data_IF_701681916522
#
_entry.id   IF_701681916522
#
_cell.length_a   1.000
_cell.length_b   1.000
_cell.length_c   1.000
_cell.angle_alpha   90.00
_cell.angle_beta   90.00
_cell.angle_gamma   90.00
#
_symmetry.space_group_name_H-M   'P 1'
#
loop_
_entity.id
_entity.type
_entity.pdbx_description
1 polymer ?
#
# COMPACT_ATOMS: atom_id res chain seq x y z
N UNK A 1 -6.56 1.58 7.70
CA UNK A 1 -7.23 1.41 6.53
C UNK A 1 -6.40 1.61 5.30
N UNK A 2 -6.92 0.86 4.16
CA UNK A 2 -5.94 0.70 2.90
C UNK A 2 -6.80 1.41 1.96
N UNK A 3 -6.64 2.24 0.93
CA UNK A 3 -7.45 2.59 -0.76
C UNK A 3 -6.88 1.28 -1.54
N UNK A 4 -7.64 1.87 -2.44
CA UNK A 4 -7.35 0.23 -3.90
C UNK A 4 -7.23 1.39 -4.82
N UNK A 5 -6.00 1.50 -5.16
CA UNK A 5 -5.59 2.34 -6.49
C UNK A 5 -6.57 1.98 -7.95
N UNK A 6 -7.16 1.14 -7.79
CA UNK A 6 -7.87 0.67 -9.13
C UNK A 6 -9.46 0.87 -9.14
N UNK A 7 -10.07 0.72 -7.83
CA UNK A 7 -11.54 1.17 -7.83
C UNK A 7 -11.94 1.99 -6.45
N UNK A 8 -10.62 2.73 -6.22
CA UNK A 8 -11.04 3.94 -4.85
C UNK A 8 -11.49 3.90 -3.35
N UNK A 9 -12.33 2.84 -3.33
CA UNK A 9 -12.47 2.46 -2.14
C UNK A 9 -11.66 2.18 -1.28
N UNK A 10 -11.98 2.42 -0.04
CA UNK A 10 -11.42 1.88 1.07
C UNK A 10 -11.41 0.83 1.92
N UNK A 11 -10.36 0.09 2.17
CA UNK A 11 -10.72 -0.87 3.29
C UNK A 11 -10.46 -1.19 4.37
N UNK A 12 -10.73 -2.59 5.22
CA UNK A 12 -10.26 -2.54 6.89
C UNK A 12 -9.32 -3.47 6.29
N UNK A 13 -8.28 -3.52 7.04
CA UNK A 13 -6.82 -4.41 7.65
C UNK A 13 -7.63 -5.63 8.08
N UNK A 14 -8.06 -6.16 8.40
CA UNK A 14 -8.99 -7.06 9.09
C UNK A 14 -10.30 -7.98 7.92
N UNK A 15 -10.26 -6.79 6.38
CA UNK A 15 -11.19 -7.71 5.92
C UNK A 15 -11.02 -7.18 4.54
N UNK A 16 -9.52 -7.08 4.01
CA UNK A 16 -8.97 -7.39 2.38
C UNK A 16 -8.87 -8.98 1.87
N UNK A 17 -9.61 -9.74 2.77
CA UNK A 17 -9.62 -11.47 2.13
C UNK A 17 -8.25 -11.58 1.75
N UNK A 18 -7.00 -11.67 2.84
CA UNK A 18 -5.81 -12.29 3.18
C UNK A 18 -6.05 -13.38 4.00
N UNK A 19 -5.18 -14.27 3.73
CA UNK A 19 -5.01 -15.65 4.15
C UNK A 19 -4.47 -15.36 5.81
N UNK A 20 -4.66 -16.41 6.85
CA UNK A 20 -4.03 -16.16 7.75
C UNK A 20 -2.51 -16.61 8.27
N UNK A 21 -2.19 -17.07 7.00
CA UNK A 21 -0.33 -16.61 7.62
C UNK A 21 0.10 -15.56 6.56
N UNK A 22 -0.84 -14.94 5.85
CA UNK A 22 -0.36 -13.56 4.98
C UNK A 22 -0.81 -12.26 5.54
N UNK A 23 0.46 -11.43 5.92
CA UNK A 23 0.51 -10.35 6.83
C UNK A 23 0.55 -9.24 5.82
N UNK A 24 0.09 -8.07 6.22
CA UNK A 24 0.52 -6.72 5.52
C UNK A 24 1.25 -6.20 5.16
N UNK A 25 2.44 -5.77 3.98
CA UNK A 25 3.64 -5.94 4.19
C UNK A 25 4.15 -4.74 5.20
N UNK A 26 4.69 -4.78 6.36
CA UNK A 26 5.71 -3.71 6.99
C UNK A 26 6.89 -4.46 7.54
N UNK A 27 7.53 -2.77 7.91
CA UNK A 27 8.95 -3.08 8.22
C UNK A 27 9.26 -3.29 10.03
N UNK A 28 10.28 -3.20 10.91
CA UNK A 28 10.37 -3.55 12.01
C UNK A 28 10.29 -2.47 12.72
N UNK A 29 10.11 -1.22 12.22
CA UNK A 29 9.30 -0.25 12.59
C UNK A 29 7.51 0.19 12.50
N UNK A 30 6.74 -0.98 11.73
CA UNK A 30 5.63 -1.03 11.46
C UNK A 30 4.93 -0.16 9.89
N UNK A 31 6.03 0.30 9.49
CA UNK A 31 5.87 1.26 8.44
C UNK A 31 5.60 0.43 6.87
N UNK A 32 4.86 0.63 5.65
CA UNK A 32 4.35 -0.22 4.98
C UNK A 32 5.50 -0.09 4.09
N UNK A 33 5.43 -1.56 3.59
CA UNK A 33 6.89 -2.07 2.49
C UNK A 33 6.05 -1.61 1.12
N UNK A 34 5.02 -1.51 0.80
CA UNK A 34 4.49 -1.55 -0.32
C UNK A 34 4.12 0.53 -0.77
N UNK A 35 3.40 0.70 -1.97
CA UNK A 35 3.20 1.84 -2.57
C UNK A 35 1.77 2.09 -2.49
N UNK A 36 1.16 1.05 -3.76
CA UNK A 36 0.46 0.86 -4.40
C UNK A 36 -0.44 -0.29 -3.57
N UNK A 37 -2.01 -0.56 -3.37
CA UNK A 37 -2.65 -1.91 -2.91
C UNK A 37 -3.62 -1.78 -4.14
N UNK A 38 -4.15 -3.27 -4.40
CA UNK A 38 -5.41 -3.46 -5.27
C UNK A 38 -5.96 -4.65 -4.64
N UNK A 39 -7.07 -4.14 -4.05
CA UNK A 39 -8.21 -5.17 -3.56
C UNK A 39 -8.61 -6.65 -4.42
N UNK A 40 -9.05 -7.54 -3.61
CA UNK A 40 -8.89 -8.54 -3.62
C UNK A 40 -10.46 -8.84 -5.57
N UNK A 41 -11.57 -7.89 -6.01
CA UNK A 41 -11.70 -8.07 -7.01
C UNK A 41 -11.37 -7.30 -7.93
N UNK A 42 -10.65 -6.06 -8.20
CA UNK A 42 -9.71 -5.25 -8.24
C UNK A 42 -8.69 -6.35 -9.03
N UNK A 43 -8.02 -7.05 -8.63
CA UNK A 43 -6.73 -8.05 -9.05
C UNK A 43 -7.14 -9.09 -9.63
N UNK A 44 -8.37 -9.46 -10.39
CA UNK A 44 -8.76 -10.51 -11.18
C UNK A 44 -8.48 -9.50 -12.20
N UNK A 45 -8.81 -8.22 -12.53
CA UNK A 45 -9.37 -7.45 -13.92
C UNK A 45 -7.21 -6.63 -14.21
N UNK A 46 -6.57 -6.89 -13.06
CA UNK A 46 -5.17 -6.94 -13.22
C UNK A 46 -4.30 -7.85 -13.01
N UNK A 47 -4.76 -9.26 -13.20
CA UNK A 47 -4.44 -10.75 -13.15
C UNK A 47 -3.13 -10.35 -13.92
N UNK A 48 -2.79 -9.55 -14.99
CA UNK A 48 -1.36 -9.70 -15.90
C UNK A 48 -0.50 -9.15 -15.16
N UNK A 49 -0.47 -8.42 -14.15
CA UNK A 49 0.71 -8.25 -13.02
C UNK A 49 1.39 -9.20 -12.73
N UNK A 50 0.93 -10.91 -12.40
CA UNK A 50 1.50 -11.29 -12.29
C UNK A 50 2.73 -11.66 -13.10
N UNK A 51 2.78 -11.53 -14.00
CA UNK A 51 4.07 -11.42 -15.46
C UNK A 51 4.81 -10.21 -14.90
N UNK A 52 5.35 -9.38 -14.20
CA UNK A 52 6.09 -8.53 -13.19
C UNK A 52 5.85 -8.80 -11.99
N UNK A 53 5.89 -9.80 -11.50
CA UNK A 53 5.69 -10.35 -9.86
C UNK A 53 6.99 -10.13 -9.30
N UNK A 54 7.78 -10.83 -9.40
CA UNK A 54 9.23 -10.52 -8.95
C UNK A 54 9.94 -8.95 -8.74
N UNK A 55 9.30 -8.64 -9.90
CA UNK A 55 9.96 -6.86 -9.94
C UNK A 55 9.17 -6.37 -9.15
N UNK A 56 7.57 -6.39 -8.77
CA UNK A 56 6.51 -5.21 -8.72
C UNK A 56 6.03 -5.48 -6.96
N UNK A 57 6.06 -7.22 -6.72
CA UNK A 57 5.62 -7.44 -5.19
C UNK A 57 6.40 -6.98 -4.01
N UNK A 58 5.53 -6.76 -3.25
CA UNK A 58 6.01 -6.18 -1.95
C UNK A 58 6.26 -7.00 -1.27
N UNK A 59 7.49 -7.88 -0.96
CA UNK A 59 7.31 -9.40 -0.59
C UNK A 59 7.60 -9.21 1.08
N UNK A 60 6.73 -9.88 1.56
CA UNK A 60 6.94 -9.98 3.26
C UNK A 60 8.24 -10.62 3.58
N UNK A 61 9.01 -10.38 3.98
CA UNK A 61 10.20 -10.78 4.44
C UNK A 61 10.54 -11.47 5.36
N UNK A 62 10.51 -13.03 4.78
CA UNK A 62 10.34 -14.57 5.83
C UNK A 62 11.66 -14.46 6.33
N UNK A 63 11.96 -14.32 7.64
CA UNK A 63 13.31 -14.17 8.15
C UNK A 63 13.21 -15.21 8.13
N UNK A 64 13.73 -16.50 7.69
CA UNK A 64 13.92 -18.11 7.87
C UNK A 64 15.86 -17.89 8.51
N UNK A 65 16.24 -17.42 9.58
CA UNK A 65 17.28 -17.49 10.27
C UNK A 65 17.45 -19.02 10.11
N UNK A 66 18.97 -19.16 9.57
CA UNK A 66 19.84 -21.03 9.20
C UNK A 66 19.57 -21.81 10.52
N UNK A 67 19.00 -22.64 10.63
CA UNK A 67 19.08 -23.62 11.53
C UNK A 67 20.75 -24.40 11.81
N UNK A 68 20.82 -23.74 13.23
CA UNK A 68 21.85 -24.35 13.90
C UNK A 68 21.38 -24.95 14.80
N UNK A 69 21.30 -26.64 14.99
CA UNK A 69 21.50 -27.92 15.44
C UNK A 69 21.30 -27.29 17.00
N UNK A 70 20.11 -28.08 17.89
CA UNK A 70 20.10 -29.00 18.52
C UNK A 70 19.26 -30.31 18.93
N UNK A 71 19.36 -31.22 19.20
CA UNK A 71 18.90 -32.61 19.56
C UNK A 71 18.21 -32.74 20.70
N UNK A 72 16.93 -33.17 21.22
CA UNK A 72 16.72 -34.02 22.34
C UNK A 72 15.42 -34.44 21.74
N UNK A 73 15.30 -35.69 21.97
CA UNK A 73 13.98 -36.73 21.67
C UNK A 73 13.65 -37.21 23.22
N UNK A 74 12.22 -37.04 23.98
CA UNK A 74 11.88 -37.88 24.52
C UNK A 74 10.53 -37.96 24.04
N UNK A 75 9.83 -39.08 24.56
CA UNK A 75 8.52 -40.19 24.09
C UNK A 75 7.46 -39.61 25.08
N UNK A 76 6.31 -39.82 24.34
CA UNK A 76 5.04 -40.36 24.78
C UNK A 76 3.92 -39.30 25.59
N UNK A 77 2.92 -39.62 25.75
CA UNK A 77 1.88 -40.56 25.70
C UNK A 77 0.46 -40.39 25.32
N UNK A 78 -0.56 -41.43 24.89
CA UNK A 78 -1.85 -40.69 24.33
C UNK A 78 -2.78 -41.41 24.90
N UNK A 79 -3.99 -41.51 25.60
CA UNK A 79 -5.09 -42.60 25.19
C UNK A 79 -6.10 -41.29 25.26
N UNK A 80 -7.37 -41.63 23.96
CA UNK A 80 -8.94 -40.96 24.21
C UNK A 80 -9.33 -42.35 24.64
N UNK A 81 -10.82 -41.99 25.26
CA UNK A 81 -12.00 -43.18 24.90
C UNK A 81 -12.85 -42.39 24.59
N UNK A 82 -14.04 -43.29 23.40
CA UNK A 82 -14.77 -43.50 23.23
C UNK A 82 -16.41 -42.58 23.69
N UNK A 83 -17.43 -43.25 22.87
CA UNK A 83 -18.13 -43.94 22.12
C UNK A 83 -19.27 -43.15 21.43
N UNK A 84 -19.46 -44.17 19.87
CA UNK A 84 -20.72 -44.31 19.22
C UNK A 84 -22.18 -44.35 19.64
N UNK A 85 -22.37 -43.60 18.33
CA UNK A 85 -24.15 -44.37 17.71
C UNK A 85 -24.22 -43.73 16.32
N UNK A 86 -24.00 -45.25 15.94
CA UNK A 86 -25.76 -45.60 14.59
C UNK A 86 -25.96 -43.95 13.35
N UNK A 87 -25.52 -44.76 12.58
CA UNK A 87 -26.45 -45.45 11.28
C UNK A 87 -28.04 -45.26 11.50
N UNK A 88 -28.21 -44.99 9.90
CA UNK A 88 -28.18 -45.28 8.51
C UNK A 88 -27.83 -44.06 7.45
N UNK A 89 -28.31 -43.80 6.25
CA UNK A 89 -28.63 -44.79 4.89
C UNK A 89 -27.81 -44.44 3.92
N UNK A 90 -28.17 -44.78 2.54
CA UNK A 90 -27.59 -44.59 0.89
C UNK A 90 -28.85 -44.80 0.14
N UNK A 91 -28.70 -43.87 -0.86
CA UNK A 91 -28.50 -44.53 -2.25
C UNK A 91 -28.09 -43.87 -3.31
N UNK A 92 -27.01 -44.31 -3.75
CA UNK A 92 -26.49 -43.70 -5.57
C UNK A 92 -26.79 -45.42 -6.16
N UNK A 93 -27.07 -44.61 -7.62
CA UNK A 93 -26.20 -44.66 -8.42
C UNK A 93 -26.32 -44.03 -9.82
N UNK A 94 -25.12 -43.52 -10.61
CA UNK A 94 -25.00 -44.26 -12.08
C UNK A 94 -23.23 -43.88 -11.89
N UNK A 95 -22.71 -45.05 -12.52
CA UNK A 95 -21.12 -45.02 -13.10
C UNK A 95 -21.09 -45.00 -14.31
N UNK A 96 -19.98 -44.26 -15.50
CA UNK A 96 -19.35 -44.99 -16.65
C UNK A 96 -17.90 -44.36 -16.13
N UNK A 97 -17.20 -45.73 -16.96
CA UNK A 97 -15.73 -45.88 -15.94
C UNK A 97 -14.67 -45.16 -17.33
N UNK A 98 -13.85 -44.43 -17.60
CA UNK A 98 -12.71 -44.62 -18.12
C UNK A 98 -11.13 -44.55 -17.47
N UNK A 99 -10.62 -44.91 -17.62
CA UNK A 99 -8.85 -45.41 -17.20
C UNK A 99 -7.81 -44.15 -18.05
N UNK A 100 -6.55 -44.55 -16.81
CA UNK A 100 -5.15 -44.22 -17.38
C UNK A 100 -5.34 -43.13 -17.98
N UNK A 101 -3.81 -42.02 -17.29
CA UNK A 101 -2.79 -42.40 -16.62
C UNK A 101 -2.10 -41.04 -16.05
N UNK A 102 -0.78 -41.56 -15.09
CA UNK A 102 -0.39 -40.36 -15.06
C UNK A 102 0.88 -40.23 -15.20
N UNK A 103 1.01 -38.74 -15.73
CA UNK A 103 2.07 -38.75 -16.98
C UNK A 103 2.38 -37.57 -15.65
N UNK A 104 4.01 -37.40 -15.46
CA UNK A 104 4.66 -36.74 -14.72
C UNK A 104 6.09 -36.75 -15.76
N UNK A 105 6.21 -35.20 -15.83
CA UNK A 105 7.67 -34.53 -16.35
C UNK A 105 7.88 -33.13 -16.10
N UNK A 106 9.07 -33.18 -15.10
CA UNK A 106 9.61 -31.50 -15.38
C UNK A 106 10.05 -31.26 -16.56
N UNK A 107 9.52 -29.60 -17.12
CA UNK A 107 10.43 -29.25 -17.94
C UNK A 107 11.84 -28.58 -17.66
N UNK A 108 12.93 -29.44 -18.37
CA UNK A 108 14.26 -28.74 -17.87
C UNK A 108 14.18 -27.31 -19.12
N UNK A 109 15.03 -26.84 -19.15
CA UNK A 109 15.57 -25.55 -19.56
C UNK A 109 16.67 -26.29 -20.73
N UNK A 110 16.05 -25.79 -22.16
CA UNK A 110 17.58 -25.92 -23.03
C UNK A 110 17.23 -25.12 -24.37
N UNK A 111 18.20 -24.52 -24.75
CA UNK A 111 18.15 -23.48 -26.05
C UNK A 111 18.82 -24.34 -26.85
N UNK A 112 18.62 -24.06 -28.82
CA UNK A 112 19.03 -23.70 -29.35
C UNK A 112 18.02 -24.02 -30.78
N UNK A 113 18.27 -22.34 -32.07
CA UNK A 113 18.34 -22.64 -33.34
C UNK A 113 17.02 -23.18 -34.09
N UNK A 114 16.66 -21.71 -34.48
CA UNK A 114 16.34 -21.18 -35.79
C UNK A 114 16.26 -21.76 -37.00
N UNK A 115 15.34 -21.34 -38.05
CA UNK A 115 15.01 -21.31 -39.15
C UNK A 115 13.35 -21.17 -39.57
N UNK A 116 12.73 -20.23 -40.29
CA UNK A 116 11.87 -19.61 -41.22
C UNK A 116 11.18 -18.78 -41.28
N UNK A 117 11.27 -17.55 -42.39
CA UNK A 117 10.85 -17.15 -43.40
C UNK A 117 9.83 -16.27 -42.49
N UNK A 118 10.07 -14.77 -43.32
CA UNK A 118 9.12 -13.62 -42.36
C UNK A 118 8.96 -13.04 -43.85
N UNK A 119 7.68 -12.62 -43.69
CA UNK A 119 7.19 -11.62 -45.07
C UNK A 119 7.35 -10.17 -45.00
N UNK A 120 7.70 -9.68 -46.39
CA UNK A 120 8.19 -7.90 -45.88
C UNK A 120 7.21 -7.10 -47.13
N UNK A 121 5.91 -6.15 -46.15
CA UNK A 121 6.05 -4.85 -46.72
C UNK A 121 5.02 -3.94 -45.50
N UNK A 122 4.86 -3.08 -45.06
CA UNK A 122 5.46 -1.89 -45.77
C UNK A 122 5.55 -0.27 -44.88
N UNK A 123 6.28 0.39 -44.72
CA UNK A 123 6.67 1.67 -43.87
C UNK A 123 6.01 2.35 -44.05
N UNK A 124 5.84 2.55 -42.39
CA UNK A 124 5.06 3.62 -41.84
C UNK A 124 5.95 4.20 -40.39
N UNK A 125 6.35 5.52 -40.04
CA UNK A 125 7.32 5.43 -38.94
C UNK A 125 6.51 5.37 -37.52
N UNK A 126 7.14 4.72 -36.56
CA UNK A 126 6.69 5.14 -34.71
C UNK A 126 7.44 4.00 -33.75
N UNK A 127 8.57 4.19 -33.34
CA UNK A 127 8.85 3.28 -31.99
C UNK A 127 9.20 2.08 -32.66
N UNK A 128 10.45 1.53 -31.87
CA UNK A 128 10.86 -0.25 -31.62
C UNK A 128 9.76 -0.55 -30.57
N UNK A 129 9.12 -1.85 -31.32
CA UNK A 129 8.28 -2.26 -30.97
C UNK A 129 8.29 -3.28 -30.10
N UNK A 130 9.36 -3.73 -29.47
CA UNK A 130 9.46 -5.06 -28.76
C UNK A 130 8.97 -4.84 -27.03
N UNK A 131 8.03 -5.69 -27.22
CA UNK A 131 7.08 -6.09 -25.88
C UNK A 131 8.39 -6.92 -24.62
N UNK A 132 8.60 -5.71 -23.78
CA UNK A 132 9.78 -6.67 -22.70
C UNK A 132 8.98 -8.02 -21.85
N UNK A 133 7.54 -8.56 -21.83
CA UNK A 133 7.25 -9.50 -21.58
C UNK A 133 7.60 -10.70 -22.62
N UNK A 134 7.95 -10.08 -23.67
CA UNK A 134 8.02 -11.39 -24.90
C UNK A 134 6.37 -12.23 -25.24
N UNK A 135 5.03 -11.58 -24.49
CA UNK A 135 3.80 -12.14 -24.86
C UNK A 135 2.72 -11.27 -25.21
N UNK A 136 1.66 -11.92 -25.81
CA UNK A 136 0.52 -10.83 -25.73
C UNK A 136 -0.64 -11.14 -24.60
N UNK A 137 -0.15 -10.26 -23.92
CA UNK A 137 -1.41 -9.86 -22.89
C UNK A 137 -2.61 -9.84 -23.06
N UNK A 138 -3.37 -9.80 -24.51
CA UNK A 138 -4.61 -10.73 -24.72
C UNK A 138 -4.80 -11.76 -24.89
N UNK A 139 -3.85 -12.52 -25.15
CA UNK A 139 -4.20 -14.12 -25.65
C UNK A 139 -3.77 -14.80 -24.64
N UNK A 140 -3.61 -14.52 -23.51
CA UNK A 140 -3.50 -15.36 -21.87
C UNK A 140 -4.25 -15.06 -21.06
N UNK A 141 -5.78 -15.67 -21.12
CA UNK A 141 -6.00 -15.33 -19.80
C UNK A 141 -5.65 -16.05 -18.69
N UNK A 142 -5.00 -15.81 -17.72
CA UNK A 142 -4.86 -16.13 -16.21
C UNK A 142 -6.36 -16.63 -15.17
N UNK A 143 -7.02 -17.10 -15.74
CA UNK A 143 -7.77 -18.06 -15.05
C UNK A 143 -7.66 -18.11 -13.35
N UNK A 144 -7.86 -17.12 -12.85
CA UNK A 144 -7.56 -17.44 -11.00
C UNK A 144 -8.87 -17.08 -10.57
N UNK A 145 -9.28 -18.23 -9.99
CA UNK A 145 -10.30 -18.39 -9.40
C UNK A 145 -10.60 -18.08 -8.19
N UNK A 146 -10.11 -17.76 -7.51
CA UNK A 146 -9.44 -17.10 -6.43
C UNK A 146 -8.46 -15.63 -7.02
N UNK A 147 -8.48 -14.51 -7.46
CA UNK A 147 -7.70 -13.16 -7.15
C UNK A 147 -7.19 -13.23 -5.28
N UNK A 148 -5.98 -13.32 -5.31
CA UNK A 148 -5.66 -12.60 -4.08
C UNK A 148 -5.45 -10.89 -4.04
N UNK A 149 -5.39 -10.17 -2.97
CA UNK A 149 -4.97 -8.68 -2.60
C UNK A 149 -3.93 -8.58 -2.97
N UNK A 150 -3.15 -7.40 -3.86
CA UNK A 150 -1.86 -7.58 -4.25
C UNK A 150 -1.43 -6.23 -3.62
N UNK A 151 0.16 -6.39 -2.48
CA UNK A 151 0.55 -4.91 -2.49
C UNK A 151 2.06 -4.98 -3.33
N UNK A 152 1.85 -3.86 -4.28
CA UNK A 152 3.14 -3.44 -4.81
C UNK A 152 4.20 -2.67 -4.44
N UNK A 153 5.28 -2.80 -4.96
CA UNK A 153 6.57 -2.10 -4.51
C UNK A 153 6.53 -0.87 -4.90
N UNK A 154 7.49 0.16 -4.61
CA UNK A 154 7.79 1.33 -4.80
C UNK A 154 8.15 1.63 -6.53
N UNK A 155 7.60 2.23 -6.65
CA UNK A 155 7.54 2.85 -8.60
C UNK A 155 7.49 1.17 -9.35
N UNK A 156 6.43 0.74 -8.77
CA UNK A 156 6.15 -0.66 -9.95
C UNK A 156 5.23 0.28 -10.81
N UNK A 157 4.66 1.25 -11.02
CA UNK A 157 4.26 1.50 -12.57
C UNK A 157 5.41 1.97 -13.15
N UNK A 158 6.22 2.37 -13.08
CA UNK A 158 7.93 2.27 -13.99
C UNK A 158 7.95 1.09 -14.61
N UNK A 159 8.77 0.12 -14.21
CA UNK A 159 8.04 -1.05 -14.52
C UNK A 159 7.27 -1.01 -15.93
N UNK A 160 5.77 -1.54 -16.34
CA UNK A 160 5.09 -1.50 -16.67
C UNK A 160 5.38 -1.67 -18.64
N UNK A 161 4.97 -2.24 -19.49
CA UNK A 161 5.39 -2.10 -20.85
C UNK A 161 4.51 -0.74 -21.85
N UNK A 162 5.19 -0.09 -22.15
CA UNK A 162 5.00 1.32 -22.96
C UNK A 162 5.05 0.61 -24.23
N UNK A 163 5.24 -0.45 -24.60
CA UNK A 163 4.89 -0.63 -26.33
C UNK A 163 3.42 -0.64 -26.43
N UNK A 164 3.00 0.06 -27.95
CA UNK A 164 1.95 -0.41 -28.56
C UNK A 164 0.50 -1.24 -27.97
N UNK A 165 1.29 -2.53 -28.24
CA UNK A 165 -0.26 -3.80 -27.89
C UNK A 165 -0.16 -4.10 -26.54
N UNK A 166 0.64 -3.21 -25.46
CA UNK A 166 0.22 -3.18 -23.72
C UNK A 166 -0.51 -1.68 -23.70
N UNK A 167 -0.11 -0.81 -24.42
CA UNK A 167 -0.85 0.38 -24.24
C UNK A 167 -2.31 0.05 -24.59
N UNK A 168 -2.72 -0.27 -25.96
CA UNK A 168 -3.87 -0.91 -26.59
C UNK A 168 -4.55 -1.95 -25.14
N UNK A 169 -3.85 -2.75 -25.00
CA UNK A 169 -4.63 -3.79 -23.98
C UNK A 169 -4.98 -3.07 -22.69
N UNK A 170 -4.26 -2.04 -21.77
CA UNK A 170 -4.22 -1.53 -20.50
C UNK A 170 -5.31 -0.42 -21.06
N UNK A 171 -5.41 0.38 -21.99
CA UNK A 171 -6.83 1.27 -22.70
C UNK A 171 -8.26 0.53 -22.91
N UNK A 172 -8.35 -0.81 -23.63
CA UNK A 172 -9.13 -1.56 -23.37
C UNK A 172 -9.64 -2.16 -22.22
N UNK A 173 -8.43 -2.85 -21.50
CA UNK A 173 -9.31 -2.77 -19.59
C UNK A 173 -9.60 -1.53 -18.93
N UNK A 174 -9.86 -0.35 -19.48
CA UNK A 174 -9.77 0.98 -18.89
C UNK A 174 -8.98 1.23 -17.67
N UNK A 175 -7.79 0.79 -17.72
CA UNK A 175 -6.62 0.53 -16.54
C UNK A 175 -5.07 1.47 -17.47
N UNK A 176 -5.88 2.44 -18.23
CA UNK A 176 -4.76 3.62 -18.56
C UNK A 176 -3.96 4.30 -18.03
N UNK A 177 -4.75 4.82 -16.65
CA UNK A 177 -4.06 5.71 -15.85
C UNK A 177 -2.68 5.13 -15.13
N UNK A 178 -3.16 3.79 -15.00
CA UNK A 178 -1.90 3.14 -14.28
C UNK A 178 0.42 3.20 -14.86
N UNK A 179 -0.26 3.51 -16.26
CA UNK A 179 0.94 4.14 -16.97
C UNK A 179 1.33 5.76 -16.54
N UNK A 180 0.24 6.51 -16.26
CA UNK A 180 0.57 7.93 -15.78
C UNK A 180 1.26 7.77 -14.58
N UNK A 181 1.85 9.57 -14.01
CA UNK A 181 3.10 9.06 -12.79
C UNK A 181 1.66 10.21 -11.80
N UNK A 182 1.45 10.99 -12.59
CA UNK A 182 0.30 11.99 -11.59
C UNK A 182 -0.56 11.32 -11.59
N UNK A 183 -1.34 10.27 -12.19
CA UNK A 183 -2.53 9.76 -11.47
C UNK A 183 -2.25 8.84 -10.29
N UNK A 184 -0.96 8.61 -9.49
CA UNK A 184 -0.62 8.14 -8.48
C UNK A 184 -0.96 8.43 -7.05
N UNK A 185 -1.73 7.88 -6.15
CA UNK A 185 -1.74 8.12 -4.85
C UNK A 185 -0.69 9.20 -4.14
N UNK A 186 0.04 8.69 -4.02
CA UNK A 186 1.63 9.16 -3.36
C UNK A 186 1.51 10.89 -4.36
N UNK A 187 1.77 10.92 -5.44
CA UNK A 187 1.80 11.82 -6.26
C UNK A 187 0.72 13.35 -5.57
N UNK A 188 -0.58 12.57 -5.71
CA UNK A 188 -1.75 13.43 -5.41
C UNK A 188 -1.51 13.64 -4.23
N UNK A 189 -1.19 12.53 -3.03
CA UNK A 189 -1.38 13.35 -1.52
C UNK A 189 0.06 14.63 -1.38
N UNK A 190 1.19 14.21 -2.02
CA UNK A 190 2.31 15.58 -2.07
C UNK A 190 1.66 16.16 -2.69
N UNK A 191 1.15 16.81 -4.26
CA UNK A 191 0.50 18.04 -4.34
C UNK A 191 -0.90 18.16 -3.53
N UNK A 192 -1.40 17.61 -2.70
CA UNK A 192 -2.55 18.29 -1.85
C UNK A 192 -2.00 18.76 -0.69
N UNK A 193 -0.76 18.31 -0.16
CA UNK A 193 0.20 19.13 1.18
C UNK A 193 1.13 20.17 0.65
N UNK A 194 1.88 19.92 -0.35
CA UNK A 194 2.11 20.95 -0.98
C UNK A 194 0.96 22.34 -1.08
N UNK A 195 -0.24 22.31 -1.87
CA UNK A 195 -0.94 23.24 -1.80
C UNK A 195 -1.84 23.61 -0.52
N UNK A 196 -1.65 22.79 0.67
CA UNK A 196 -2.05 23.27 1.62
C UNK A 196 -1.17 23.92 2.12
N UNK A 197 0.33 23.60 2.32
CA UNK A 197 1.55 24.38 3.12
C UNK A 197 1.23 25.67 2.48
N UNK A 198 1.33 25.46 1.20
CA UNK A 198 1.43 27.27 0.37
C UNK A 198 0.22 28.06 0.62
N UNK A 199 -0.84 27.51 1.26
CA UNK A 199 -2.20 28.25 1.60
C UNK A 199 -1.73 28.52 3.16
N UNK A 200 -1.66 28.08 3.70
CA UNK A 200 -0.79 28.22 5.18
C UNK A 200 -0.17 29.51 4.88
N UNK A 201 1.10 29.14 4.14
CA UNK A 201 2.42 30.19 4.18
C UNK A 201 1.51 31.87 3.46
N UNK A 202 0.44 31.91 2.36
CA UNK A 202 0.02 33.09 1.77
C UNK A 202 -1.36 33.33 3.26
N UNK A 203 -2.07 32.46 3.92
CA UNK A 203 -2.98 33.38 4.89
C UNK A 203 -1.90 33.93 6.01
N UNK A 204 -1.20 32.98 6.45
CA UNK A 204 0.09 33.91 7.58
C UNK A 204 0.34 34.69 7.24
N UNK A 205 0.88 35.30 5.98
CA UNK A 205 1.84 36.12 5.20
C UNK A 205 0.91 37.69 5.10
N UNK A 206 -0.55 37.11 4.25
CA UNK A 206 -1.54 38.21 3.93
C UNK A 206 -2.37 38.72 5.25
N UNK A 207 -2.07 38.25 6.58
CA UNK A 207 -2.80 38.46 7.48
C UNK A 207 -1.96 39.87 8.24
N UNK A 208 -0.50 39.76 8.58
CA UNK A 208 0.58 40.28 9.14
C UNK A 208 0.45 41.59 8.06
N UNK A 209 0.56 41.35 6.49
CA UNK A 209 1.27 42.12 5.83
C UNK A 209 -0.58 43.47 5.70
N UNK A 210 -1.59 43.22 6.00
CA UNK A 210 -2.37 43.81 6.02
C UNK A 210 -2.63 45.15 7.06
N UNK A 211 -1.73 44.84 8.10
CA UNK A 211 -1.77 45.40 9.77
C UNK A 211 -0.60 46.39 9.52
N UNK A 212 -0.93 47.76 9.71
CA UNK A 212 -0.05 48.75 10.45
C UNK A 212 1.61 48.27 11.26
N UNK A 213 2.36 49.42 11.20
CA UNK A 213 3.83 48.62 11.66
C UNK A 213 3.35 48.36 12.97
N UNK A 214 2.87 49.21 13.85
CA UNK A 214 2.44 49.24 15.24
C UNK A 214 1.38 47.73 15.75
N UNK A 215 0.47 47.57 14.93
CA UNK A 215 -0.36 46.29 14.82
C UNK A 215 0.32 45.28 15.02
N UNK A 216 1.23 45.03 14.15
CA UNK A 216 2.00 44.24 14.19
C UNK A 216 2.76 43.35 15.28
N UNK A 217 3.80 44.74 15.82
CA UNK A 217 4.69 44.87 16.45
C UNK A 217 3.51 44.67 18.03
N UNK A 218 2.34 44.78 18.37
CA UNK A 218 1.73 44.93 19.62
C UNK A 218 0.73 43.41 19.12
N UNK A 219 0.86 42.64 18.12
CA UNK A 219 0.66 41.21 17.58
C UNK A 219 1.53 40.41 18.27
N UNK A 220 2.46 40.45 17.71
CA UNK A 220 3.81 40.04 17.33
C UNK A 220 4.63 39.64 19.42
N UNK A 221 4.51 41.37 19.70
CA UNK A 221 4.93 40.75 21.20
C UNK A 221 3.89 40.05 22.29
N UNK A 222 2.38 40.00 21.96
CA UNK A 222 1.29 39.22 22.51
C UNK A 222 1.23 38.27 22.42
N UNK A 223 1.90 37.65 21.05
CA UNK A 223 2.16 36.55 21.11
C UNK A 223 3.49 36.11 21.45
N UNK A 224 4.63 36.41 21.60
CA UNK A 224 5.50 36.20 22.15
C UNK A 224 5.37 36.37 23.62
N UNK A 225 5.15 36.97 24.56
CA UNK A 225 4.39 36.99 25.97
C UNK A 225 3.49 35.95 25.85
N UNK A 226 2.59 35.70 25.51
CA UNK A 226 1.21 34.61 25.76
C UNK A 226 2.02 33.40 25.89
N UNK A 227 3.13 33.24 24.51
CA UNK A 227 4.14 31.62 24.52
C UNK A 227 4.89 31.59 25.94
N UNK A 228 5.38 32.54 26.66
CA UNK A 228 6.66 33.21 27.51
C UNK A 228 5.31 32.83 28.93
N UNK A 229 4.47 33.04 28.89
CA UNK A 229 3.30 32.95 30.37
C UNK A 229 3.29 30.97 30.09
N UNK A 230 2.90 30.68 29.22
CA UNK A 230 2.26 29.33 28.82
C UNK A 230 3.42 28.45 29.06
N UNK A 231 4.35 28.82 28.48
CA UNK A 231 5.95 28.26 28.99
C UNK A 231 6.23 28.25 30.53
N UNK A 232 6.20 29.18 30.82
CA UNK A 232 6.57 29.03 32.64
C UNK A 232 5.31 28.54 33.62
N UNK A 233 4.14 28.44 32.95
CA UNK A 233 3.46 27.28 33.03
C UNK A 233 3.46 26.41 33.42
N UNK A 234 3.73 25.40 32.08
CA UNK A 234 4.22 24.16 31.99
C UNK A 234 5.51 24.38 32.57
N UNK A 235 6.55 24.55 32.49
CA UNK A 235 7.92 24.44 33.23
C UNK A 235 7.92 24.65 34.89
N UNK A 236 6.83 25.32 35.32
CA UNK A 236 6.40 25.35 37.00
C UNK A 236 5.58 24.13 37.50
N UNK A 237 4.54 23.36 36.50
CA UNK A 237 3.68 22.84 36.73
C UNK A 237 4.67 21.40 37.58
N UNK A 238 3.98 20.40 38.70
CA UNK A 238 4.61 19.49 38.81
C UNK A 238 3.43 18.54 37.88
N UNK A 239 4.26 17.44 37.13
CA UNK A 239 3.69 16.72 36.04
C UNK A 239 2.70 15.15 37.07
N UNK A 240 2.61 15.06 38.31
CA UNK A 240 2.23 14.45 38.96
C UNK A 240 0.87 15.05 39.74
N UNK A 241 0.33 16.52 38.95
CA UNK A 241 -0.78 17.01 39.28
C UNK A 241 -1.49 17.99 37.90
N UNK A 242 -2.82 17.58 37.54
CA UNK A 242 -3.40 18.56 36.84
C UNK A 242 -3.53 20.03 37.46
N UNK A 243 -3.34 20.38 35.97
CA UNK A 243 -3.53 22.35 35.92
C UNK A 243 -4.82 22.52 35.79
N UNK A 244 -4.90 23.57 36.83
CA UNK A 244 -6.09 23.89 37.26
C UNK A 244 -6.85 25.32 36.57
N UNK A 245 -8.15 25.35 36.62
CA UNK A 245 -8.58 26.73 35.78
C UNK A 245 -7.82 27.97 36.88
N UNK A 246 -7.82 27.78 37.95
CA UNK A 246 -6.86 29.08 38.59
C UNK A 246 -5.27 29.08 37.86
N UNK A 247 -4.56 27.97 37.46
CA UNK A 247 -3.15 28.46 36.95
C UNK A 247 -3.49 29.22 35.44
N UNK A 248 -4.68 28.89 34.98
CA UNK A 248 -5.21 29.50 33.78
C UNK A 248 -5.34 31.12 34.39
N UNK A 249 -6.39 31.28 34.88
CA UNK A 249 -6.71 32.49 35.15
C UNK A 249 -5.04 33.06 35.59
N UNK A 250 -4.58 32.53 36.52
CA UNK A 250 -3.51 33.45 36.81
C UNK A 250 -2.05 33.93 35.56
N UNK A 251 -2.04 32.89 34.18
CA UNK A 251 -1.27 33.14 33.07
C UNK A 251 -2.15 34.51 32.35
N UNK A 252 -3.70 34.38 32.51
CA UNK A 252 -3.79 35.94 31.91
C UNK A 252 -4.04 36.81 32.79
N UNK A 253 -4.15 37.21 34.01
CA UNK A 253 -3.63 37.60 35.16
C UNK A 253 -2.22 38.36 34.46
N UNK A 254 -1.03 37.46 34.40
CA UNK A 254 -0.02 38.36 34.57
C UNK A 254 0.36 38.71 32.97
N UNK A 255 -0.68 38.28 31.62
CA UNK A 255 -0.34 39.27 30.63
C UNK A 255 -1.53 39.89 30.61
N UNK A 256 -2.44 40.24 31.59
CA UNK A 256 -2.88 41.84 31.78
C UNK A 256 -1.89 42.17 32.48
N UNK A 257 -1.05 42.48 33.52
CA UNK A 257 -0.25 43.03 34.39
C UNK A 257 0.91 43.37 33.07
N UNK A 258 1.72 42.60 32.13
CA UNK A 258 2.41 42.92 31.18
C UNK A 258 2.19 44.24 30.19
N UNK A 259 0.76 43.81 29.30
CA UNK A 259 0.14 45.04 28.61
C UNK A 259 0.02 46.68 29.34
N UNK A 260 -0.12 46.28 30.53
CA UNK A 260 -0.27 47.91 31.88
C UNK A 260 1.52 48.25 31.88
N UNK A 261 2.56 47.80 31.45
CA UNK A 261 3.75 48.28 32.04
C UNK A 261 4.40 48.48 30.72
N UNK A 262 3.96 48.40 29.29
CA UNK A 262 4.75 48.34 28.15
C UNK A 262 3.71 49.15 27.69
N UNK A 263 2.91 50.45 27.71
CA UNK A 263 2.37 51.06 26.42
C UNK A 263 2.71 51.62 25.60
#
# INVERSE_FOLDING_TARGET
MIQCCICEDWFHEEHIGLQSSDEIPRDEEGEPQYEDFICQGCAGVCSFLTYYFETISASVRNNNVANSTKEKAVLEDSPSPLEKAVLEDLPSPLKSSGKLERGSCSLNTLVTNAEGTINECSQVAGSSKKCILGISLAETPLTIDKSNPMFLSKNWREVLCRCDTCWDFYTQKGISFLLDKEDSIAEYEKVAKLKRDENLQKQEGDFLNKLGHVEKMEILSGIADMKDEIRALLESSDPSKPITTADIHQVFDNLAKKRKRNP
#
